data_IF_255332822231
#
_entry.id   IF_255332822231
#
_cell.length_a   1.000
_cell.length_b   1.000
_cell.length_c   1.000
_cell.angle_alpha   90.00
_cell.angle_beta   90.00
_cell.angle_gamma   90.00
#
_symmetry.space_group_name_H-M   'P 1'
#
loop_
_entity.id
_entity.type
_entity.pdbx_description
1 polymer ?
#
# COMPACT_ATOMS: atom_id res chain seq x y z
N UNK A 1 1.69 3.84 -16.22
CA UNK A 1 1.96 3.09 -15.05
C UNK A 1 1.68 4.34 -14.20
N UNK A 2 0.85 4.28 -12.85
CA UNK A 2 0.84 4.98 -11.42
C UNK A 2 2.20 5.11 -10.47
N UNK A 3 2.96 6.08 -10.00
CA UNK A 3 3.66 5.94 -8.86
C UNK A 3 2.77 4.96 -7.63
N UNK A 4 1.96 5.04 -7.29
CA UNK A 4 0.96 4.19 -6.45
C UNK A 4 0.92 2.72 -7.02
N UNK A 5 0.75 2.40 -7.59
CA UNK A 5 0.85 1.12 -8.15
C UNK A 5 2.07 0.44 -8.41
N UNK A 6 3.17 1.43 -8.78
CA UNK A 6 4.64 0.85 -8.62
C UNK A 6 4.83 0.90 -7.11
N UNK A 7 4.48 1.70 -6.26
CA UNK A 7 4.98 1.53 -4.90
C UNK A 7 4.40 0.37 -4.16
N UNK A 8 3.04 0.17 -4.29
CA UNK A 8 2.50 -0.96 -3.54
C UNK A 8 3.36 -2.49 -4.23
N UNK A 9 3.50 -2.14 -5.87
CA UNK A 9 4.16 -3.94 -6.01
C UNK A 9 4.91 -4.26 -5.57
N UNK A 10 6.08 -3.09 -5.61
CA UNK A 10 7.50 -3.29 -4.56
C UNK A 10 7.24 -3.35 -3.21
N UNK A 11 6.37 -3.33 -2.24
CA UNK A 11 6.03 -3.42 -1.22
C UNK A 11 5.41 -4.71 -1.12
N UNK A 12 4.75 -5.09 -1.90
CA UNK A 12 3.60 -6.00 -1.45
C UNK A 12 5.06 -7.42 -2.64
N UNK A 13 5.97 -7.05 -2.67
CA UNK A 13 6.67 -8.14 -3.57
C UNK A 13 5.39 -8.73 -4.89
N UNK A 14 4.79 -8.37 -5.07
CA UNK A 14 3.99 -9.23 -6.59
C UNK A 14 4.02 -7.76 -7.93
N UNK A 15 3.84 -8.76 -9.05
CA UNK A 15 3.65 -7.49 -10.32
C UNK A 15 3.43 -6.70 -10.09
N UNK A 16 3.72 -5.25 -11.38
CA UNK A 16 2.90 -4.50 -11.47
C UNK A 16 1.36 -4.64 -11.89
N UNK A 17 1.19 -5.18 -12.37
CA UNK A 17 0.04 -5.77 -13.30
C UNK A 17 -1.04 -6.38 -11.82
N UNK A 18 -0.21 -7.04 -11.08
CA UNK A 18 -0.88 -7.42 -10.10
C UNK A 18 -1.69 -6.66 -9.26
N UNK A 19 -0.85 -5.21 -8.96
CA UNK A 19 -0.94 -4.67 -8.17
C UNK A 19 -1.99 -3.08 -9.16
N UNK A 20 -1.88 -3.21 -10.04
CA UNK A 20 -3.17 -2.11 -11.23
C UNK A 20 -4.05 -2.97 -10.50
N UNK A 21 -4.40 -4.33 -10.89
CA UNK A 21 -5.40 -4.64 -10.73
C UNK A 21 -6.12 -4.70 -9.27
N UNK A 22 -5.24 -5.02 -8.54
CA UNK A 22 -5.74 -4.97 -7.06
C UNK A 22 -6.76 -3.19 -6.71
N UNK A 23 -5.89 -2.57 -7.15
CA UNK A 23 -6.34 -1.45 -7.24
C UNK A 23 -7.76 -0.85 -8.08
N UNK A 24 -7.89 -1.72 -9.20
CA UNK A 24 -8.90 -1.42 -10.07
C UNK A 24 -10.15 -2.10 -9.50
N UNK A 25 -9.78 -2.97 -8.50
CA UNK A 25 -10.59 -4.00 -7.98
C UNK A 25 -11.27 -3.22 -6.80
N UNK A 26 -10.08 -2.91 -5.83
CA UNK A 26 -10.40 -1.83 -4.56
C UNK A 26 -11.69 -0.36 -5.24
N UNK A 27 -10.79 -0.07 -6.00
CA UNK A 27 -12.15 1.10 -6.89
C UNK A 27 -13.46 0.64 -6.95
N UNK A 28 -13.49 -0.80 -7.67
CA UNK A 28 -14.78 -0.98 -7.66
C UNK A 28 -16.08 -1.04 -7.15
N UNK A 29 -15.32 -1.63 -5.81
CA UNK A 29 -15.76 -1.78 -4.87
C UNK A 29 -15.83 -0.42 -3.48
N UNK A 30 -16.28 0.84 -4.14
CA UNK A 30 -16.12 2.34 -3.25
C UNK A 30 -15.89 2.08 -2.17
N UNK A 31 -14.83 1.51 -1.23
CA UNK A 31 -14.76 1.45 -0.18
C UNK A 31 -15.51 0.72 1.18
N UNK A 32 -16.77 -0.30 0.71
CA UNK A 32 -16.94 -1.53 1.17
C UNK A 32 -16.50 -2.02 1.96
N UNK A 33 -15.97 -2.29 3.05
CA UNK A 33 -14.97 -2.89 3.86
C UNK A 33 -15.78 -4.41 4.22
N UNK A 34 -17.06 -4.58 4.19
CA UNK A 34 -17.61 -5.88 4.04
C UNK A 34 -18.15 -6.56 2.63
N UNK A 35 -17.64 -5.79 1.34
CA UNK A 35 -17.59 -6.76 0.01
C UNK A 35 -16.28 -7.93 0.11
N UNK A 36 -16.82 -8.61 -0.57
CA UNK A 36 -15.73 -10.29 -0.35
C UNK A 36 -14.41 -10.17 -1.55
N UNK A 37 -13.35 -10.27 -0.93
CA UNK A 37 -11.99 -9.69 -1.13
C UNK A 37 -12.07 -11.55 -2.52
N UNK A 38 -11.99 -10.65 -3.21
CA UNK A 38 -11.15 -11.75 -4.42
C UNK A 38 -10.35 -12.95 -4.23
N UNK A 39 -10.73 -14.08 -3.99
CA UNK A 39 -9.70 -15.52 -3.81
C UNK A 39 -8.23 -14.82 -4.27
N UNK A 40 -7.95 -14.99 -5.17
CA UNK A 40 -6.56 -13.99 -5.56
C UNK A 40 -5.93 -12.88 -4.69
N UNK A 41 -6.73 -12.29 -3.82
CA UNK A 41 -6.19 -11.42 -2.85
C UNK A 41 -6.31 -11.74 -1.14
N UNK A 42 -7.15 -12.82 -1.07
CA UNK A 42 -6.95 -13.31 0.45
C UNK A 42 -5.56 -13.88 1.51
N UNK A 43 -4.52 -14.05 0.22
CA UNK A 43 -3.31 -14.89 1.09
C UNK A 43 -2.32 -14.04 0.61
N UNK A 44 -1.19 -14.33 1.46
CA UNK A 44 0.51 -13.86 1.03
C UNK A 44 0.36 -12.59 0.93
N UNK A 45 1.21 -12.24 -0.39
CA UNK A 45 1.73 -11.41 -1.46
C UNK A 45 0.21 -10.31 -2.20
N UNK A 46 -0.82 -11.19 -2.63
CA UNK A 46 -1.88 -10.64 -3.04
C UNK A 46 -2.97 -9.86 -2.02
N UNK A 47 -2.76 -10.68 -0.87
CA UNK A 47 -3.64 -10.06 0.44
C UNK A 47 -3.03 -8.27 1.01
N UNK A 48 -1.35 -8.09 0.99
CA UNK A 48 -0.81 -7.03 1.22
C UNK A 48 -1.04 -5.90 0.54
N UNK A 49 -0.93 -6.41 -0.96
CA UNK A 49 -0.97 -5.49 -2.29
C UNK A 49 -2.57 -5.10 -2.16
N UNK A 50 -3.54 -6.08 -1.87
CA UNK A 50 -4.84 -5.29 -1.90
C UNK A 50 -5.28 -4.69 -0.99
N UNK A 51 -4.60 -5.05 0.44
CA UNK A 51 -4.86 -4.18 1.38
C UNK A 51 -4.32 -2.40 1.58
N UNK A 52 -3.00 -2.58 0.89
CA UNK A 52 -2.06 -1.09 0.17
C UNK A 52 -2.98 -0.85 -0.88
N UNK A 53 -3.70 -1.09 -1.71
CA UNK A 53 -4.44 -0.35 -2.42
C UNK A 53 -6.05 -0.01 -2.42
N UNK A 54 -6.55 -0.81 -1.21
CA UNK A 54 -7.54 0.17 -0.78
C UNK A 54 -7.06 1.11 0.14
N UNK A 55 -6.14 1.23 0.89
CA UNK A 55 -5.58 2.29 1.98
C UNK A 55 -5.59 3.24 1.00
N UNK A 56 -4.69 3.08 -0.44
CA UNK A 56 -3.78 4.55 -1.03
C UNK A 56 -5.52 5.14 -1.84
N UNK A 57 -6.69 3.77 -2.21
CA UNK A 57 -7.52 4.75 -2.95
C UNK A 57 -8.78 5.31 -1.73
N UNK A 58 -8.97 4.68 -0.54
CA UNK A 58 -9.82 5.53 0.19
C UNK A 58 -9.21 6.05 1.34
N UNK A 59 -7.80 6.08 1.78
CA UNK A 59 -7.29 6.77 3.20
C UNK A 59 -6.18 6.99 2.20
N UNK A 60 -5.73 8.04 1.02
CA UNK A 60 -4.82 8.54 1.09
C UNK A 60 -3.65 9.48 1.59
N UNK A 61 -4.46 9.88 2.61
CA UNK A 61 -3.38 10.51 3.27
C UNK A 61 -2.97 9.78 4.75
N UNK A 62 -3.29 8.24 4.95
CA UNK A 62 -2.70 7.16 6.05
C UNK A 62 -1.64 6.75 4.51
N UNK A 63 -1.67 6.07 3.66
CA UNK A 63 -0.96 5.66 2.70
C UNK A 63 -0.05 5.86 2.69
N UNK A 64 0.14 7.95 2.28
CA UNK A 64 1.66 8.18 1.94
C UNK A 64 2.06 8.89 3.15
N UNK A 65 1.02 9.11 4.36
CA UNK A 65 1.59 9.33 5.97
C UNK A 65 2.54 8.27 6.32
N UNK A 66 2.17 7.09 6.06
CA UNK A 66 2.84 5.46 6.46
C UNK A 66 3.88 5.59 5.92
N UNK A 67 4.10 5.95 4.42
CA UNK A 67 5.24 6.39 3.47
C UNK A 67 6.43 7.18 3.97
N UNK A 68 6.13 8.17 4.79
CA UNK A 68 6.85 9.53 5.20
C UNK A 68 7.27 8.83 6.09
N UNK A 69 6.57 8.11 7.21
CA UNK A 69 6.75 7.78 8.40
C UNK A 69 8.31 6.64 8.11
N UNK A 70 8.01 5.95 7.27
CA UNK A 70 9.17 4.43 6.85
C UNK A 70 10.42 5.40 6.80
N UNK A 71 10.78 6.73 6.50
CA UNK A 71 11.42 7.14 5.83
C UNK A 71 12.13 8.21 6.97
N UNK A 72 11.07 9.14 7.51
CA UNK A 72 11.12 9.58 8.66
C UNK A 72 12.13 9.41 9.86
N UNK A 73 11.13 8.42 10.34
CA UNK A 73 11.39 7.56 11.43
C UNK A 73 12.95 7.22 11.57
N UNK A 74 13.88 6.49 10.50
CA UNK A 74 15.21 6.20 11.28
C UNK A 74 15.51 7.46 10.66
N UNK A 75 15.43 8.32 9.87
CA UNK A 75 15.79 9.20 9.48
C UNK A 75 16.22 9.66 11.01
N UNK A 76 15.38 10.39 11.95
CA UNK A 76 15.30 10.71 12.53
C UNK A 76 15.78 10.43 13.78
N UNK A 77 15.93 8.90 13.81
CA UNK A 77 17.01 8.10 14.46
C UNK A 77 18.14 8.55 14.59
N UNK A 78 18.60 8.55 13.53
CA UNK A 78 20.13 8.75 12.66
C UNK A 78 20.74 9.79 13.47
N UNK A 79 19.59 10.88 13.05
CA UNK A 79 20.04 12.03 13.69
C UNK A 79 19.82 12.54 15.31
N UNK A 80 19.30 12.06 15.88
CA UNK A 80 19.48 11.56 16.93
C UNK A 80 20.86 11.15 17.95
N UNK A 81 21.36 9.56 17.08
CA UNK A 81 22.12 9.09 17.83
C UNK A 81 23.62 10.03 17.08
N UNK A 82 23.80 10.63 15.99
CA UNK A 82 24.80 11.81 15.68
C UNK A 82 24.84 13.10 16.25
N UNK A 83 23.85 13.77 16.92
CA UNK A 83 23.69 14.78 17.86
C UNK A 83 23.72 14.49 19.16
N UNK A 84 22.92 13.21 19.91
CA UNK A 84 23.15 13.39 21.29
C UNK A 84 24.23 12.48 21.63
#
# INVERSE_FOLDING_TARGET
MSLTVTIIAKLSGVEPRTAQRARDTAAAFDGDVNAAVPEEFTYGAGARCYALATIAEFRPALFWGGLMALVAVPALMLVKVLHG
#
